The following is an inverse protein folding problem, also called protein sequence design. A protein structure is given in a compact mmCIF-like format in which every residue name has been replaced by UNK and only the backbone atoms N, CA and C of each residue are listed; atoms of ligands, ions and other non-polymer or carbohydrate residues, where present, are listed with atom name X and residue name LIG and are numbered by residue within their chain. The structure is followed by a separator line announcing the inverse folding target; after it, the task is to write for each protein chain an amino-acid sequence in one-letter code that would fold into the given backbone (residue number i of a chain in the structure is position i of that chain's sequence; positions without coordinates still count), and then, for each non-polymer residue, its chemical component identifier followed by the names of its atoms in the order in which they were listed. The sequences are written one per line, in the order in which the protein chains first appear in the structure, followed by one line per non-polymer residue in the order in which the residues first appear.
data_IF_226811388243
#
_entry.id   IF_226811388243
#
_cell.length_a   1.000
_cell.length_b   1.000
_cell.length_c   1.000
_cell.angle_alpha   90.00
_cell.angle_beta   90.00
_cell.angle_gamma   90.00
#
_symmetry.space_group_name_H-M   'P 1'
#
loop_
_entity.id
_entity.type
_entity.pdbx_description
1 polymer ?
#
# COMPACT_ATOMS: atom_id res chain seq x y z
N UNK A 1 37.47 9.52 -1.39
CA UNK A 1 36.67 10.14 -0.78
C UNK A 1 35.73 8.32 -0.75
N UNK A 2 34.99 7.59 0.29
CA UNK A 2 34.41 6.54 0.25
C UNK A 2 33.03 7.54 0.00
N UNK A 3 32.15 6.75 -1.00
CA UNK A 3 30.94 6.99 -1.41
C UNK A 3 29.98 6.79 -0.40
N UNK A 4 28.99 7.26 0.23
CA UNK A 4 28.17 7.12 1.47
C UNK A 4 26.85 6.80 0.75
N UNK A 5 26.57 5.85 0.67
CA UNK A 5 25.02 5.20 -0.07
C UNK A 5 24.03 5.96 0.53
N UNK A 6 22.70 6.40 0.17
CA UNK A 6 21.75 6.56 0.56
C UNK A 6 21.12 6.01 0.67
N UNK A 7 20.22 5.31 0.94
CA UNK A 7 18.98 4.38 0.85
C UNK A 7 17.75 4.89 1.33
N UNK A 8 16.07 4.49 0.39
CA UNK A 8 15.24 5.11 0.63
C UNK A 8 14.63 3.59 0.71
N UNK A 9 13.83 3.58 1.78
CA UNK A 9 13.17 2.49 2.52
C UNK A 9 11.56 3.44 1.69
N UNK A 10 10.83 2.57 1.26
CA UNK A 10 9.00 2.87 0.95
C UNK A 10 8.78 2.16 2.54
N UNK A 11 7.43 1.87 2.60
CA UNK A 11 6.23 1.78 3.59
C UNK A 11 6.14 0.68 3.70
N UNK A 12 6.35 -0.68 4.85
CA UNK A 12 5.94 -2.10 4.74
C UNK A 12 4.74 -2.19 5.43
N UNK A 13 3.59 -2.38 5.16
CA UNK A 13 2.43 -2.18 5.61
C UNK A 13 2.00 -3.43 5.85
N UNK A 14 1.69 -3.98 7.27
CA UNK A 14 1.26 -5.06 7.79
C UNK A 14 -0.12 -5.53 8.20
N UNK A 15 -1.07 -6.40 7.32
CA UNK A 15 -2.41 -6.84 7.97
C UNK A 15 -2.91 -7.59 8.05
N UNK A 16 -4.10 -7.93 8.66
CA UNK A 16 -4.95 -9.17 8.47
C UNK A 16 -5.47 -9.65 7.35
N UNK A 17 -5.01 -10.61 6.84
CA UNK A 17 -5.82 -11.66 5.37
C UNK A 17 -6.89 -11.66 5.43
N UNK A 18 -8.02 -11.71 6.88
CA UNK A 18 -8.96 -12.02 6.94
C UNK A 18 -10.07 -10.29 6.50
N UNK A 19 -9.40 -9.51 6.66
CA UNK A 19 -10.36 -8.13 6.81
C UNK A 19 -10.04 -6.77 6.63
N UNK A 20 -8.49 -7.41 5.74
CA UNK A 20 -7.41 -6.07 5.03
C UNK A 20 -7.30 -5.24 6.30
N UNK A 21 -7.77 -5.28 7.95
CA UNK A 21 -6.86 -4.29 8.69
C UNK A 21 -5.53 -4.30 8.67
N UNK A 22 -5.36 -3.07 9.11
CA UNK A 22 -3.84 -2.62 9.25
C UNK A 22 -3.72 -2.98 10.74
N UNK A 23 -2.23 -3.51 11.28
CA UNK A 23 -1.98 -3.74 12.26
C UNK A 23 -0.60 -3.32 12.79
N UNK A 24 0.22 -2.82 11.33
CA UNK A 24 1.77 -1.91 11.48
C UNK A 24 1.85 -1.56 10.64
N UNK A 25 2.60 0.01 10.94
CA UNK A 25 2.86 0.32 9.48
C UNK A 25 4.60 1.21 9.67
N UNK A 26 5.53 0.72 9.07
CA UNK A 26 6.47 1.22 9.43
C UNK A 26 6.72 2.74 8.70
N UNK A 27 6.08 3.45 7.82
CA UNK A 27 6.44 5.00 7.61
C UNK A 27 7.72 4.70 6.67
N UNK A 28 8.18 5.52 6.18
CA UNK A 28 9.57 5.58 5.22
C UNK A 28 10.54 5.88 6.21
N UNK A 29 11.26 5.33 5.51
CA UNK A 29 12.97 5.41 6.08
C UNK A 29 13.92 6.12 4.96
N UNK A 30 14.84 6.83 5.39
CA UNK A 30 15.97 7.30 4.41
C UNK A 30 17.25 7.31 5.20
N UNK A 31 18.52 6.69 5.26
CA UNK A 31 19.63 6.61 5.99
C UNK A 31 20.77 6.14 5.08
N UNK A 32 21.90 6.02 5.92
CA UNK A 32 23.15 5.57 4.89
C UNK A 32 23.32 3.66 5.48
N UNK A 33 21.92 3.12 6.05
CA UNK A 33 22.19 1.79 6.29
C UNK A 33 21.13 1.01 5.71
N UNK A 34 21.26 -0.11 5.22
CA UNK A 34 20.36 -0.84 3.93
C UNK A 34 19.86 -1.69 4.98
N UNK A 35 18.12 -1.81 5.27
CA UNK A 35 17.34 -2.66 6.12
C UNK A 35 16.92 -4.00 5.25
N UNK A 36 17.48 -4.79 5.72
CA UNK A 36 16.61 -6.09 4.98
C UNK A 36 15.33 -6.03 5.73
N UNK A 37 14.39 -6.40 4.75
CA UNK A 37 13.06 -6.45 5.39
C UNK A 37 12.63 -7.90 4.85
N UNK A 38 12.53 -8.94 6.15
CA UNK A 38 12.46 -10.24 6.16
C UNK A 38 11.01 -9.85 7.12
N UNK A 39 10.04 -10.48 6.80
CA UNK A 39 8.77 -11.28 7.85
C UNK A 39 9.69 -11.35 9.04
N UNK A 40 9.97 -12.88 8.76
CA UNK A 40 10.34 -13.69 10.50
C UNK A 40 10.77 -12.54 11.37
N UNK A 41 11.82 -11.91 11.16
CA UNK A 41 12.62 -11.14 11.61
C UNK A 41 11.71 -10.20 12.17
N UNK A 42 10.92 -9.21 11.31
CA UNK A 42 9.84 -8.41 11.62
C UNK A 42 8.88 -8.62 12.66
N UNK A 43 8.52 -10.15 12.28
CA UNK A 43 7.63 -10.41 13.58
C UNK A 43 8.22 -10.80 14.69
N UNK A 44 9.02 -11.22 14.57
CA UNK A 44 10.20 -11.47 15.87
C UNK A 44 10.35 -9.84 16.61
N UNK A 45 9.98 -8.76 16.27
CA UNK A 45 11.11 -7.77 16.61
C UNK A 45 10.00 -6.60 16.61
N UNK A 46 8.61 -6.81 16.31
CA UNK A 46 7.44 -6.07 15.82
C UNK A 46 6.33 -6.31 16.93
N UNK A 47 6.32 -6.54 17.72
CA UNK A 47 5.87 -7.07 19.51
C UNK A 47 3.88 -6.57 18.60
N UNK A 48 3.28 -5.76 18.35
CA UNK A 48 2.49 -5.87 17.60
C UNK A 48 2.21 -7.41 16.56
N UNK A 49 3.05 -7.41 15.55
CA UNK A 49 2.57 -8.52 14.92
C UNK A 49 2.40 -9.81 15.69
N UNK A 50 3.31 -10.27 16.60
CA UNK A 50 3.17 -11.37 17.98
C UNK A 50 1.67 -11.76 18.50
N UNK A 51 0.87 -10.39 18.39
CA UNK A 51 -0.79 -10.62 18.75
C UNK A 51 -1.43 -11.69 17.97
N UNK A 52 -0.93 -12.00 16.58
CA UNK A 52 -1.47 -12.68 15.47
C UNK A 52 -0.77 -13.73 15.19
N UNK A 53 -1.94 -14.80 14.81
CA UNK A 53 -1.15 -15.95 14.35
C UNK A 53 -0.62 -15.43 12.83
N UNK A 54 1.06 -16.14 12.76
CA UNK A 54 2.07 -15.62 11.15
C UNK A 54 1.27 -16.11 10.02
N UNK A 55 0.02 -17.09 9.90
CA UNK A 55 -0.46 -17.33 8.86
C UNK A 55 -1.80 -16.76 8.66
N UNK A 56 -1.94 -15.87 9.60
CA UNK A 56 -3.21 -14.49 9.35
C UNK A 56 -3.05 -13.25 8.85
N UNK A 57 -1.45 -12.86 8.95
CA UNK A 57 -0.80 -11.92 8.44
C UNK A 57 0.04 -11.87 6.96
N UNK A 58 -0.49 -10.71 6.14
CA UNK A 58 0.34 -10.70 5.07
C UNK A 58 1.14 -9.45 4.88
N UNK A 59 1.27 -8.65 4.09
CA UNK A 59 1.89 -7.38 3.97
C UNK A 59 2.43 -6.84 2.80
N UNK A 60 2.63 -5.76 2.39
CA UNK A 60 2.68 -4.97 0.96
C UNK A 60 4.29 -4.04 1.26
N UNK A 61 5.18 -3.84 0.13
CA UNK A 61 5.91 -3.39 0.64
C UNK A 61 5.73 -1.74 -0.64
N UNK A 62 5.62 -0.95 -0.38
CA UNK A 62 5.34 0.52 -1.11
C UNK A 62 6.82 1.30 -1.60
N UNK A 63 7.02 1.54 -2.59
CA UNK A 63 7.86 2.29 -2.93
C UNK A 63 8.02 3.59 -2.19
N UNK A 64 9.40 4.58 -2.16
CA UNK A 64 9.90 5.37 -1.44
C UNK A 64 8.56 6.69 -1.77
N UNK A 65 7.90 7.20 -1.19
CA UNK A 65 7.29 8.29 -1.54
C UNK A 65 5.56 8.15 -2.23
N UNK A 66 5.71 6.45 -2.81
CA UNK A 66 3.89 6.38 -3.35
C UNK A 66 2.92 6.60 -2.44
N UNK A 67 2.00 7.02 -2.66
CA UNK A 67 0.58 7.45 -2.11
C UNK A 67 1.39 8.35 -0.64
N UNK A 68 2.03 9.52 -1.00
CA UNK A 68 2.31 10.54 0.43
C UNK A 68 1.32 11.21 0.57
N UNK A 69 1.03 11.87 -0.73
CA UNK A 69 -0.15 13.25 -0.38
C UNK A 69 -1.89 11.76 0.39
N UNK A 70 -1.91 10.87 0.04
CA UNK A 70 -3.02 10.55 0.59
C UNK A 70 -3.02 9.97 1.83
N UNK A 71 -1.29 9.27 2.48
CA UNK A 71 -1.30 8.88 3.81
C UNK A 71 -1.39 10.34 4.78
N UNK A 72 -0.84 11.48 3.91
CA UNK A 72 -1.12 12.67 4.91
C UNK A 72 -2.21 13.23 5.28
N UNK A 73 -3.46 12.86 3.88
CA UNK A 73 -4.00 13.53 3.75
C UNK A 73 -5.74 12.86 4.59
N UNK A 74 -5.31 11.54 5.08
CA UNK A 74 -6.13 10.37 4.99
C UNK A 74 -7.12 10.82 6.39
N UNK A 75 -7.91 10.01 6.95
CA UNK A 75 -8.49 9.88 8.74
C UNK A 75 -7.81 8.27 8.69
N UNK A 76 -7.82 7.38 8.12
CA UNK A 76 -7.97 5.79 7.91
C UNK A 76 -7.87 5.21 6.69
N UNK A 77 -6.93 4.01 6.72
CA UNK A 77 -6.45 3.11 5.89
C UNK A 77 -6.95 1.63 5.61
N UNK A 78 -6.84 1.10 4.60
CA UNK A 78 -6.94 -0.21 5.34
C UNK A 78 -6.34 -1.23 3.95
N UNK A 79 -5.99 -2.34 3.38
CA UNK A 79 -5.33 -3.24 2.58
C UNK A 79 -6.47 -3.80 2.18
N UNK A 80 -6.96 -4.39 0.81
CA UNK A 80 -7.54 -5.12 0.10
C UNK A 80 -7.12 -6.43 0.47
N UNK A 81 -7.25 -7.63 1.18
CA UNK A 81 -6.70 -8.78 1.44
C UNK A 81 -6.41 -9.85 0.06
N UNK A 82 -7.55 -8.83 -1.01
CA UNK A 82 -7.60 -10.17 -2.14
C UNK A 82 -6.21 -9.67 -3.36
N UNK A 83 -6.60 -8.23 -3.44
CA UNK A 83 -5.47 -7.45 -4.68
C UNK A 83 -4.57 -6.74 -4.12
N UNK A 84 -4.59 -6.80 -2.68
CA UNK A 84 -2.93 -5.77 -1.82
C UNK A 84 -3.00 -4.66 -2.19
N UNK A 85 -4.41 -3.77 -2.73
CA UNK A 85 -4.58 -2.45 -2.87
C UNK A 85 -5.04 -1.55 -2.04
N UNK A 86 -4.06 -0.36 -1.35
CA UNK A 86 -4.37 0.28 -0.54
C UNK A 86 -5.56 1.36 -0.54
N UNK A 87 -6.82 1.21 0.15
CA UNK A 87 -8.10 1.97 0.49
C UNK A 87 -7.50 2.87 1.60
N UNK A 88 -8.15 4.26 1.05
CA UNK A 88 -7.97 5.55 1.91
C UNK A 88 -9.04 6.08 2.57
N UNK A 89 -9.89 6.32 3.48
CA UNK A 89 -10.66 7.69 4.31
C UNK A 89 -10.26 8.71 4.08
N UNK A 90 -11.35 9.67 3.57
CA UNK A 90 -10.64 11.11 3.75
C UNK A 90 -12.00 12.08 4.43
N UNK A 91 -11.63 13.07 5.25
CA UNK A 91 -12.11 13.77 6.20
C UNK A 91 -14.01 14.00 6.04
N UNK A 92 -13.56 14.72 4.29
CA UNK A 92 -14.63 15.81 3.70
C UNK A 92 -15.44 15.58 2.78
N UNK A 93 -15.94 14.13 2.75
CA UNK A 93 -17.17 13.70 2.06
C UNK A 93 -17.89 12.94 2.51
N UNK A 94 -19.12 13.22 2.32
CA UNK A 94 -20.52 12.71 3.13
C UNK A 94 -20.21 11.22 2.73
N UNK A 95 -20.06 10.65 3.91
CA UNK A 95 -19.59 8.91 3.63
C UNK A 95 -18.23 8.80 4.10
N UNK A 96 -17.58 8.28 4.93
CA UNK A 96 -16.38 7.93 5.45
C UNK A 96 -15.96 6.70 4.43
N UNK A 97 -16.76 6.70 3.28
CA UNK A 97 -16.22 5.46 2.38
C UNK A 97 -14.72 5.19 1.94
N UNK A 98 -14.18 4.28 2.05
CA UNK A 98 -12.83 4.03 1.58
C UNK A 98 -12.83 3.90 0.17
N UNK A 99 -11.34 4.98 -0.45
CA UNK A 99 -11.70 5.07 -1.95
C UNK A 99 -9.88 4.54 -2.22
N UNK A 100 -10.07 4.35 -3.81
CA UNK A 100 -9.05 3.72 -3.85
C UNK A 100 -7.78 4.91 -4.02
N UNK A 101 -6.48 4.59 -3.99
CA UNK A 101 -5.46 5.82 -3.99
C UNK A 101 -5.61 6.85 -5.46
N UNK A 102 -5.33 7.79 -6.02
CA UNK A 102 -5.80 8.66 -7.28
C UNK A 102 -4.86 8.26 -8.53
N UNK A 103 -4.02 7.67 -8.35
CA UNK A 103 -2.87 7.27 -9.63
C UNK A 103 -3.57 5.44 -9.68
N UNK A 104 -4.08 4.84 -9.16
CA UNK A 104 -4.97 3.49 -9.58
C UNK A 104 -6.12 4.30 -9.72
N UNK A 105 -7.26 5.33 -9.70
CA UNK A 105 -8.38 5.25 -9.45
C UNK A 105 -8.01 5.48 -11.12
N UNK A 106 -7.21 6.66 -11.24
CA UNK A 106 -7.07 7.14 -12.91
C UNK A 106 -6.62 6.08 -13.62
N UNK A 107 -5.84 5.10 -13.71
CA UNK A 107 -5.61 3.64 -14.30
C UNK A 107 -6.43 3.11 -14.65
N UNK A 108 -7.67 2.90 -13.26
CA UNK A 108 -9.21 2.01 -13.86
C UNK A 108 -9.52 2.56 -14.92
N UNK A 109 -9.52 4.27 -14.48
CA UNK A 109 -10.69 4.89 -15.55
C UNK A 109 -9.72 4.86 -17.32
N UNK A 110 -8.75 4.68 -16.99
CA UNK A 110 -8.10 4.87 -18.37
C UNK A 110 -7.66 3.59 -19.20
N UNK A 111 -7.85 2.31 -18.52
CA UNK A 111 -8.21 1.08 -18.63
C UNK A 111 -9.45 1.07 -19.26
N UNK A 112 -10.54 1.36 -18.37
CA UNK A 112 -11.87 1.48 -18.65
C UNK A 112 -12.44 2.10 -20.11
N UNK A 113 -11.74 3.14 -20.31
CA UNK A 113 -11.59 3.84 -21.68
C UNK A 113 -11.29 3.55 -22.38
N UNK A 114 -10.37 2.90 -22.65
CA UNK A 114 -9.19 2.07 -23.85
C UNK A 114 -10.50 1.00 -24.61
N UNK A 115 -11.08 -0.38 -23.23
CA UNK A 115 -11.70 -1.17 -23.80
C UNK A 115 -13.19 -0.44 -24.01
N UNK A 116 -13.38 1.08 -24.06
CA UNK A 116 -14.63 1.12 -24.97
C UNK A 116 -14.38 1.65 -25.89
N UNK A 117 -13.11 2.60 -26.20
CA UNK A 117 -13.11 2.85 -27.47
C UNK A 117 -12.49 1.16 -28.55
N UNK A 118 -11.90 0.28 -27.77
CA UNK A 118 -11.62 -1.22 -28.75
C UNK A 118 -13.05 -1.12 -29.01
N UNK A 119 -14.37 -1.49 -28.08
CA UNK A 119 -15.28 -1.68 -28.53
C UNK A 119 -16.40 -1.08 -30.10
N UNK A 120 -16.29 0.24 -29.46
CA UNK A 120 -16.14 1.31 -30.80
C UNK A 120 -15.77 1.26 -32.27
N UNK A 121 -14.69 0.49 -32.06
CA UNK A 121 -13.96 0.66 -33.09
C UNK A 121 -14.20 -1.11 -33.99
N UNK A 122 -15.02 -1.88 -33.23
CA UNK A 122 -15.45 -3.13 -33.70
C UNK A 122 -14.67 -4.11 -33.72
N UNK A 123 -13.49 -4.17 -32.30
CA UNK A 123 -13.15 -5.21 -31.50
C UNK A 123 -12.13 -6.28 -32.50
N UNK A 124 -10.46 -5.85 -32.38
CA UNK A 124 -9.45 -6.52 -32.68
C UNK A 124 -8.77 -7.66 -31.55
N UNK A 125 -9.15 -7.94 -30.61
CA UNK A 125 -8.71 -9.07 -30.19
C UNK A 125 -9.44 -10.50 -30.41
#
# INVERSE_FOLDING_TARGET
MEVINWYKNGRRIYFLKQNGQVIYDSGEGEGTVEIEQSFDSDYENIFVLNEHSKNDIDFIDLEYGQYHEEFTNCVYYQVNPINKNVQFAFRNESESALKLPLEKRVEELENALLLVVDKLNGGIL
#
